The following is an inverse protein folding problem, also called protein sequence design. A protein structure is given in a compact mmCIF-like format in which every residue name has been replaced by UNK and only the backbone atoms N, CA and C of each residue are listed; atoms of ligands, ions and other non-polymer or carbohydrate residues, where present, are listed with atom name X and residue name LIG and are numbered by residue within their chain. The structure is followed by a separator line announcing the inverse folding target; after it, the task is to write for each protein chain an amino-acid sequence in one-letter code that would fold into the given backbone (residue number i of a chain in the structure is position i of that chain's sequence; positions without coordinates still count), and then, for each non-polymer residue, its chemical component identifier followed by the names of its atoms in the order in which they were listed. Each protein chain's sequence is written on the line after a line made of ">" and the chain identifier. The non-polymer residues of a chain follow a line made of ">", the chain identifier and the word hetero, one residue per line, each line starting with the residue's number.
data_IF_587900831609
#
_entry.id   IF_587900831609
#
_cell.length_a   1.000
_cell.length_b   1.000
_cell.length_c   1.000
_cell.angle_alpha   90.00
_cell.angle_beta   90.00
_cell.angle_gamma   90.00
#
_symmetry.space_group_name_H-M   'P 1'
#
loop_
_entity.id
_entity.type
_entity.pdbx_description
1 polymer ?
#
# COMPACT_ATOMS: atom_id res chain seq x y z
N UNK A 1 9.14 -17.83 27.24
CA UNK A 1 7.95 -17.10 26.33
C UNK A 1 8.78 -17.33 25.10
N UNK A 2 7.44 -17.71 24.50
CA UNK A 2 7.76 -18.12 22.75
C UNK A 2 7.75 -16.75 22.20
N UNK A 3 8.53 -16.75 21.36
CA UNK A 3 8.91 -16.09 19.81
C UNK A 3 8.02 -14.82 19.86
N UNK A 4 6.59 -15.37 19.31
CA UNK A 4 5.29 -15.13 19.29
C UNK A 4 4.53 -13.80 20.24
N UNK A 5 4.52 -14.40 21.68
CA UNK A 5 4.49 -13.93 22.72
C UNK A 5 5.31 -12.50 22.97
N UNK A 6 6.54 -12.19 22.68
CA UNK A 6 7.30 -11.10 22.44
C UNK A 6 6.96 -10.04 21.08
N UNK A 7 6.53 -10.54 20.14
CA UNK A 7 6.24 -9.80 18.84
C UNK A 7 5.12 -9.21 19.00
N UNK A 8 4.15 -9.57 20.00
CA UNK A 8 2.69 -9.29 20.45
C UNK A 8 2.84 -7.98 20.98
N UNK A 9 3.84 -8.62 22.24
CA UNK A 9 3.75 -7.39 23.13
C UNK A 9 4.74 -5.95 22.81
N UNK A 10 5.37 -6.15 21.46
CA UNK A 10 6.33 -5.06 21.03
C UNK A 10 5.19 -4.24 20.09
N UNK A 11 4.29 -4.89 19.35
CA UNK A 11 3.23 -4.54 18.67
C UNK A 11 2.39 -3.70 19.62
N UNK A 12 1.57 -4.10 20.88
CA UNK A 12 1.22 -3.40 21.49
C UNK A 12 1.32 -2.13 22.30
N UNK A 13 2.83 -1.96 22.97
CA UNK A 13 3.72 -1.05 23.13
C UNK A 13 3.95 0.19 22.62
N UNK A 14 3.55 0.00 21.09
CA UNK A 14 4.17 1.02 19.83
C UNK A 14 2.44 1.66 20.25
N UNK A 15 3.14 3.12 19.86
CA UNK A 15 1.70 3.70 19.96
C UNK A 15 1.43 3.65 18.09
N UNK A 16 -0.27 3.92 18.20
CA UNK A 16 -0.62 3.60 16.76
C UNK A 16 0.16 4.65 15.75
N UNK A 17 -0.01 5.87 16.15
CA UNK A 17 0.34 6.72 15.24
C UNK A 17 1.74 6.88 14.83
N UNK A 18 2.50 5.74 15.86
CA UNK A 18 3.92 4.97 15.31
C UNK A 18 3.96 3.91 14.27
N UNK A 19 2.88 3.05 14.07
CA UNK A 19 2.59 2.02 13.20
C UNK A 19 3.03 2.31 12.04
N UNK A 20 3.94 1.96 11.21
CA UNK A 20 4.18 1.81 9.98
C UNK A 20 4.48 0.28 9.33
N UNK A 21 3.72 -0.65 8.75
CA UNK A 21 3.26 -1.72 7.92
C UNK A 21 3.91 -1.66 6.84
N UNK A 22 4.32 -0.71 6.20
CA UNK A 22 5.16 -0.74 4.69
C UNK A 22 6.85 -0.96 4.84
N UNK A 23 7.37 -1.04 6.21
CA UNK A 23 8.55 -1.49 6.47
C UNK A 23 9.01 -2.73 6.04
N UNK A 24 9.98 -2.97 5.35
CA UNK A 24 10.14 -4.70 4.37
C UNK A 24 10.69 -5.53 5.62
N UNK A 25 11.01 -5.04 6.31
CA UNK A 25 11.82 -6.18 7.76
C UNK A 25 10.84 -6.47 8.68
N UNK A 26 9.18 -6.13 8.16
CA UNK A 26 8.39 -6.85 9.28
C UNK A 26 7.50 -8.00 7.89
N UNK A 27 8.01 -8.11 7.47
CA UNK A 27 7.61 -9.04 6.23
C UNK A 27 8.69 -9.95 5.98
N UNK A 28 10.28 -10.11 6.06
CA UNK A 28 11.03 -10.53 6.32
C UNK A 28 11.36 -11.14 7.73
N UNK A 29 10.82 -10.78 8.59
CA UNK A 29 10.60 -11.45 9.98
C UNK A 29 9.33 -12.49 10.07
N UNK A 30 8.04 -12.02 9.24
CA UNK A 30 7.34 -12.55 9.44
C UNK A 30 6.13 -12.04 10.55
N UNK A 31 6.26 -10.88 10.78
CA UNK A 31 5.78 -10.39 11.98
C UNK A 31 4.71 -9.44 11.80
N UNK A 32 4.62 -9.02 10.38
CA UNK A 32 3.59 -8.33 9.94
C UNK A 32 2.15 -8.14 10.40
N UNK A 33 1.81 -9.87 10.23
CA UNK A 33 -0.05 -10.40 10.78
C UNK A 33 -0.08 -9.92 11.98
N UNK A 34 0.55 -9.43 13.05
CA UNK A 34 0.56 -8.97 14.16
C UNK A 34 -0.20 -7.49 14.41
N UNK A 35 0.77 -6.65 13.24
CA UNK A 35 0.46 -5.42 13.37
C UNK A 35 -0.52 -5.43 12.67
N UNK A 36 -1.35 -5.86 11.61
CA UNK A 36 -2.28 -5.66 10.74
C UNK A 36 -3.90 -6.36 11.43
N UNK A 37 -3.39 -7.25 12.52
CA UNK A 37 -4.44 -7.71 13.60
C UNK A 37 -4.74 -6.40 14.47
N UNK A 38 -3.74 -5.86 14.91
CA UNK A 38 -4.24 -4.52 16.15
C UNK A 38 -4.95 -3.57 14.94
N UNK A 39 -4.30 -3.11 13.78
CA UNK A 39 -5.20 -2.27 13.16
C UNK A 39 -6.28 -2.31 12.67
N UNK A 40 -6.54 -3.69 12.93
CA UNK A 40 -7.80 -4.47 12.50
C UNK A 40 -8.58 -4.04 13.86
N UNK A 41 -8.48 -3.61 14.81
CA UNK A 41 -8.95 -4.05 16.25
C UNK A 41 -9.20 -2.50 16.79
N UNK A 42 -8.47 -1.69 16.52
CA UNK A 42 -8.13 -0.47 16.90
C UNK A 42 -8.20 0.74 16.07
N UNK A 43 -7.59 0.80 15.02
CA UNK A 43 -7.57 1.86 14.13
C UNK A 43 -7.72 0.85 12.13
N UNK A 44 -8.47 0.64 11.46
CA UNK A 44 -8.62 -0.31 11.04
C UNK A 44 -8.19 0.64 9.42
N UNK A 45 -8.95 2.10 9.44
CA UNK A 45 -8.32 3.26 8.14
C UNK A 45 -7.19 4.08 9.16
N UNK A 46 -6.19 3.35 9.18
CA UNK A 46 -5.21 3.83 9.29
C UNK A 46 -4.52 5.17 9.18
N UNK A 47 -3.86 6.40 8.93
CA UNK A 47 -3.35 6.93 8.68
C UNK A 47 -1.46 7.37 8.78
N UNK A 48 -0.60 6.41 8.15
CA UNK A 48 0.58 6.92 8.55
C UNK A 48 1.74 8.06 8.14
N UNK A 49 1.69 9.01 8.82
CA UNK A 49 1.94 10.61 8.53
C UNK A 49 4.06 10.40 7.94
N UNK A 50 4.74 9.25 8.80
CA UNK A 50 6.13 9.77 8.75
C UNK A 50 6.63 8.00 8.25
N UNK A 51 5.64 7.48 7.04
CA UNK A 51 6.32 5.86 6.91
C UNK A 51 7.44 5.87 5.87
N UNK A 52 7.72 4.68 5.91
CA UNK A 52 8.88 4.78 5.07
C UNK A 52 8.96 4.74 3.39
N UNK A 53 7.34 4.23 3.22
CA UNK A 53 6.94 5.24 1.57
C UNK A 53 6.34 6.14 1.63
N UNK A 54 6.64 7.33 2.63
CA UNK A 54 5.94 8.62 2.50
C UNK A 54 5.05 8.36 3.34
N UNK A 55 3.56 9.13 3.22
CA UNK A 55 2.54 9.25 4.03
C UNK A 55 1.81 8.69 3.15
N UNK A 56 0.68 7.44 3.77
CA UNK A 56 0.06 6.48 3.53
C UNK A 56 -1.53 6.55 4.31
N UNK A 57 -2.22 5.88 3.61
CA UNK A 57 -3.49 5.08 4.46
C UNK A 57 -3.26 3.49 4.23
N UNK A 58 -3.24 3.26 5.35
CA UNK A 58 -3.57 1.82 5.33
C UNK A 58 -5.39 1.57 5.65
N UNK A 59 -5.73 0.64 4.26
CA UNK A 59 -7.48 -0.28 5.07
C UNK A 59 -7.33 -1.64 5.10
N UNK A 60 -7.64 -1.72 6.35
CA UNK A 60 -7.00 -3.21 6.58
C UNK A 60 -8.47 -4.32 7.05
N UNK A 61 -9.22 -4.09 6.73
CA UNK A 61 -10.69 -4.55 7.24
C UNK A 61 -11.40 -5.13 5.68
N UNK A 62 -11.88 -6.10 5.43
CA UNK A 62 -12.14 -6.95 4.22
C UNK A 62 -13.31 -5.79 3.71
N UNK A 63 -14.22 -5.89 4.07
CA UNK A 63 -15.37 -5.24 3.37
C UNK A 63 -15.30 -3.38 3.15
N UNK A 64 -13.96 -2.89 3.76
CA UNK A 64 -13.27 -1.91 3.46
C UNK A 64 -12.34 -1.44 2.50
N UNK A 65 -11.57 -2.58 2.17
CA UNK A 65 -11.06 -2.87 0.77
C UNK A 65 -11.94 -2.83 -0.25
N UNK A 66 -12.94 -4.04 -0.10
CA UNK A 66 -13.93 -4.49 -1.21
C UNK A 66 -14.53 -2.68 -1.65
N UNK A 67 -14.73 -1.94 -0.54
CA UNK A 67 -15.45 -0.96 -0.79
C UNK A 67 -14.41 0.31 -1.77
N UNK A 68 -12.87 0.13 -1.39
CA UNK A 68 -12.29 1.05 -2.07
C UNK A 68 -11.85 0.36 -3.50
N UNK A 69 -11.97 -0.85 -3.52
CA UNK A 69 -11.43 -1.40 -4.99
C UNK A 69 -12.82 -1.29 -5.44
N UNK A 70 -13.96 -1.20 -5.37
CA UNK A 70 -15.22 -1.18 -5.88
C UNK A 70 -15.32 0.15 -6.36
N UNK A 71 -14.78 1.62 -5.97
CA UNK A 71 -15.16 2.90 -6.00
C UNK A 71 -13.81 3.27 -6.52
N UNK A 72 -13.89 2.76 -7.45
CA UNK A 72 -12.55 3.01 -8.88
C UNK A 72 -12.89 4.69 -9.29
N UNK A 73 -13.69 5.19 -9.11
CA UNK A 73 -13.96 6.58 -9.35
C UNK A 73 -13.22 7.42 -8.83
N UNK A 74 -13.57 7.45 -7.37
CA UNK A 74 -12.78 7.96 -6.05
C UNK A 74 -11.60 7.76 -5.94
N UNK A 75 -11.14 6.59 -5.84
CA UNK A 75 -9.86 5.92 -5.81
C UNK A 75 -8.84 5.18 -7.16
N UNK A 76 -8.84 6.35 -7.47
CA UNK A 76 -8.18 6.01 -8.94
C UNK A 76 -6.63 5.15 -9.40
N UNK A 77 -6.90 4.34 -9.70
CA UNK A 77 -5.71 3.60 -10.27
C UNK A 77 -4.47 4.24 -11.58
N UNK A 78 -4.95 4.91 -12.04
CA UNK A 78 -3.81 5.51 -12.93
C UNK A 78 -2.73 6.29 -12.72
N UNK A 79 -1.47 5.75 -13.66
CA UNK A 79 -0.54 5.99 -13.47
C UNK A 79 -0.26 7.62 -13.26
N UNK A 80 -0.73 8.44 -13.40
CA UNK A 80 -0.33 9.78 -13.69
C UNK A 80 -1.03 10.18 -12.12
N UNK A 81 -1.65 9.47 -11.34
CA UNK A 81 -1.97 9.99 -9.72
C UNK A 81 -1.48 8.93 -8.87
N UNK A 82 -0.02 8.35 -9.51
CA UNK A 82 0.64 7.78 -8.43
C UNK A 82 0.67 5.97 -8.58
N UNK A 83 -0.44 5.67 -9.59
CA UNK A 83 -0.10 4.49 -9.93
C UNK A 83 -0.59 2.97 -8.86
N UNK A 84 -0.25 1.56 -8.92
CA UNK A 84 -0.86 1.06 -7.86
C UNK A 84 -0.09 0.55 -6.87
N UNK A 85 1.28 0.80 -6.50
CA UNK A 85 2.15 0.34 -5.61
C UNK A 85 2.34 1.46 -4.99
N UNK A 86 2.61 1.09 -3.31
CA UNK A 86 3.12 1.93 -2.87
C UNK A 86 4.09 2.70 -2.90
N UNK A 87 5.10 2.08 -3.21
CA UNK A 87 6.53 2.49 -3.58
C UNK A 87 6.57 2.93 -5.43
N UNK A 88 5.51 3.47 -6.04
CA UNK A 88 5.28 3.80 -7.23
C UNK A 88 5.98 4.70 -7.83
N UNK A 89 5.93 5.03 -9.00
CA UNK A 89 7.16 6.08 -9.98
C UNK A 89 6.50 7.48 -9.40
N UNK A 90 5.32 7.81 -8.85
CA UNK A 90 4.74 8.89 -8.49
C UNK A 90 5.27 9.64 -7.07
N UNK A 91 5.64 8.23 -6.14
CA UNK A 91 6.38 8.54 -5.03
C UNK A 91 7.83 9.09 -4.66
N UNK A 92 8.43 8.16 -5.78
CA UNK A 92 9.91 8.58 -5.87
C UNK A 92 10.31 10.54 -5.89
N UNK A 93 10.11 11.47 -4.94
CA UNK A 93 10.54 12.38 -5.62
C UNK A 93 11.51 12.94 -4.25
N UNK A 94 11.66 11.92 -3.09
CA UNK A 94 12.30 12.58 -2.12
C UNK A 94 13.09 12.29 -1.12
N UNK A 95 13.34 10.93 -0.91
CA UNK A 95 13.92 10.24 -0.26
C UNK A 95 15.17 9.24 -0.57
N UNK A 96 15.16 8.51 -1.36
CA UNK A 96 16.09 7.65 -1.73
C UNK A 96 16.46 7.21 -3.19
N UNK A 97 16.42 8.44 -3.76
CA UNK A 97 17.18 8.53 -5.60
C UNK A 97 16.20 8.16 -6.36
N UNK A 98 15.80 8.95 -6.37
CA UNK A 98 15.21 9.35 -8.20
C UNK A 98 16.87 8.76 -9.15
N UNK A 99 16.85 7.49 -10.00
CA UNK A 99 17.68 7.31 -10.84
C UNK A 99 17.66 8.14 -11.64
N UNK A 100 18.20 9.37 -11.87
CA UNK A 100 18.06 10.67 -12.74
C UNK A 100 18.90 9.33 -13.84
N UNK A 101 17.56 9.49 -14.65
CA UNK A 101 18.14 8.67 -15.91
C UNK A 101 17.39 7.48 -16.22
N UNK A 102 16.66 6.95 -14.91
CA UNK A 102 15.98 5.92 -15.04
C UNK A 102 14.96 6.57 -16.20
N UNK A 103 14.89 5.90 -17.54
CA UNK A 103 13.56 6.47 -18.37
C UNK A 103 12.38 5.87 -17.67
N UNK A 104 11.72 6.86 -18.20
CA UNK A 104 10.15 6.39 -17.72
C UNK A 104 10.04 4.87 -18.42
N UNK A 105 10.29 4.09 -17.47
CA UNK A 105 9.74 2.40 -17.90
C UNK A 105 8.28 2.37 -17.67
N UNK A 106 7.66 3.05 -18.04
CA UNK A 106 6.33 3.31 -18.20
C UNK A 106 5.40 2.11 -18.90
N UNK A 107 6.14 0.84 -18.82
CA UNK A 107 5.37 -0.42 -19.49
C UNK A 107 4.17 -0.15 -18.64
N UNK A 108 2.64 0.73 -19.16
CA UNK A 108 1.76 1.34 -19.34
C UNK A 108 0.46 0.20 -19.47
N UNK A 109 0.91 -0.49 -18.31
CA UNK A 109 -0.20 -1.71 -18.31
C UNK A 109 -1.91 -1.67 -18.30
N UNK A 110 -2.99 -1.91 -18.57
CA UNK A 110 -4.41 -1.63 -18.24
C UNK A 110 -4.78 -1.72 -16.47
N UNK A 111 -3.48 -2.41 -15.83
CA UNK A 111 -4.06 -2.11 -14.29
C UNK A 111 -3.66 -1.38 -13.83
N UNK A 112 -2.96 0.17 -14.26
CA UNK A 112 -2.70 1.39 -13.78
C UNK A 112 -2.99 2.33 -14.72
N UNK A 113 -4.39 1.79 -15.31
CA UNK A 113 -5.57 2.77 -15.91
C UNK A 113 -6.67 3.22 -15.48
N UNK A 114 -7.21 4.32 -15.36
CA UNK A 114 -8.93 4.08 -15.41
C UNK A 114 -9.98 3.97 -16.74
N UNK A 115 -10.95 3.79 -16.69
CA UNK A 115 -11.74 3.80 -17.86
C UNK A 115 -12.14 4.82 -18.24
N UNK A 116 -12.09 4.83 -19.64
CA UNK A 116 -12.22 3.93 -20.01
C UNK A 116 -11.23 2.75 -20.84
N UNK A 117 -9.89 3.65 -20.98
CA UNK A 117 -9.37 2.80 -21.40
C UNK A 117 -8.55 1.61 -21.07
N UNK A 118 -8.84 1.54 -19.49
CA UNK A 118 -8.64 0.22 -18.89
C UNK A 118 -9.93 -0.87 -19.65
N UNK A 119 -10.73 -0.37 -19.66
CA UNK A 119 -12.18 -1.56 -20.15
C UNK A 119 -11.90 -2.11 -21.83
N UNK A 120 -11.18 -0.94 -22.39
CA UNK A 120 -11.10 -1.37 -23.52
C UNK A 120 -9.78 -2.28 -24.12
N UNK A 121 -8.78 -1.79 -22.97
CA UNK A 121 -7.25 -3.01 -23.25
C UNK A 121 -7.89 -4.91 -22.56
N UNK A 122 -8.61 -4.61 -21.25
CA UNK A 122 -8.69 -5.77 -20.92
C UNK A 122 -9.67 -6.74 -21.52
N UNK A 123 -10.37 -5.50 -22.26
CA UNK A 123 -11.40 -6.31 -23.25
C UNK A 123 -10.66 -7.53 -24.15
N UNK A 124 -9.35 -7.07 -24.75
CA UNK A 124 -8.40 -7.81 -25.75
C UNK A 124 -8.27 -8.70 -25.25
N UNK A 125 -7.55 -9.14 -24.21
CA UNK A 125 -7.15 -10.04 -23.47
C UNK A 125 -8.34 -10.91 -22.69
N UNK A 126 -9.81 -10.24 -22.57
CA UNK A 126 -10.46 -11.78 -21.81
C UNK A 126 -11.30 -11.89 -23.13
N UNK A 127 -11.17 -13.47 -22.97
CA UNK A 127 -11.72 -14.42 -24.82
C UNK A 127 -13.34 -14.44 -24.01
#
# INVERSE_FOLDING_TARGET
>A
MSVSTVVADEVYSTPLDEIDVSHPKLFQRDTIGEYFKRLREEDPVHYCANGHSGAYWSVTKFNDIVRVDTDHKTFSSDTSQGGIFLDGPGQQSDATGTREGAPDMGLTTFIAMDPPKHDEQRKVVSP
#
